data_IF_107001061534
#
_entry.id   IF_107001061534
#
_cell.length_a   1.000
_cell.length_b   1.000
_cell.length_c   1.000
_cell.angle_alpha   90.00
_cell.angle_beta   90.00
_cell.angle_gamma   90.00
#
_symmetry.space_group_name_H-M   'P 1'
#
loop_
_entity.id
_entity.type
_entity.pdbx_description
1 polymer ?
#
# COMPACT_ATOMS: atom_id res chain seq x y z
N UNK A 1 -14.18 19.07 -2.28
CA UNK A 1 -12.64 19.62 -1.72
C UNK A 1 -11.73 17.99 -2.37
N UNK A 2 -10.54 17.98 -2.67
CA UNK A 2 -9.83 17.17 -2.94
C UNK A 2 -8.28 17.66 -2.70
N UNK A 3 -7.74 16.97 -1.41
CA UNK A 3 -6.18 16.99 -1.52
C UNK A 3 -5.27 15.87 -1.82
N UNK A 4 -4.68 16.40 -2.81
CA UNK A 4 -3.61 14.68 -3.47
C UNK A 4 -2.45 15.16 -3.44
N UNK A 5 -1.80 14.45 -2.38
CA UNK A 5 -0.40 14.81 -2.32
C UNK A 5 0.70 13.17 -3.01
N UNK A 6 1.53 14.24 -4.04
CA UNK A 6 2.74 13.05 -4.88
C UNK A 6 3.45 12.68 -4.31
N UNK A 7 4.40 11.82 -4.51
CA UNK A 7 5.85 11.67 -4.26
C UNK A 7 5.87 10.43 -5.28
N UNK A 8 7.17 11.01 -5.92
CA UNK A 8 7.71 10.55 -6.84
C UNK A 8 9.02 9.88 -7.17
N UNK A 9 9.69 8.55 -6.98
CA UNK A 9 11.22 8.11 -7.28
C UNK A 9 11.22 8.33 -8.65
N UNK A 10 12.37 8.74 -8.69
CA UNK A 10 12.82 9.61 -10.08
C UNK A 10 14.53 8.93 -10.59
N UNK A 11 14.33 8.39 -11.79
CA UNK A 11 15.74 8.13 -12.14
C UNK A 11 16.32 8.88 -13.54
N UNK A 12 17.32 9.28 -13.08
CA UNK A 12 18.00 10.76 -14.16
C UNK A 12 18.76 11.71 -13.54
N UNK A 13 18.32 12.50 -14.36
CA UNK A 13 19.22 14.03 -13.99
C UNK A 13 18.11 14.99 -13.93
N UNK A 14 18.14 15.46 -12.48
CA UNK A 14 16.92 16.49 -11.84
C UNK A 14 17.00 17.76 -12.60
N UNK A 15 18.26 18.19 -13.40
CA UNK A 15 18.07 19.10 -13.94
C UNK A 15 17.36 19.24 -15.96
N UNK A 16 16.93 18.07 -15.93
CA UNK A 16 16.02 17.76 -17.05
C UNK A 16 14.51 17.22 -16.50
N UNK A 17 14.52 17.42 -14.81
CA UNK A 17 13.31 16.95 -14.61
C UNK A 17 12.22 17.78 -14.41
N UNK A 18 10.89 17.87 -15.27
CA UNK A 18 9.97 18.46 -14.83
C UNK A 18 8.35 17.81 -14.78
N UNK A 19 8.17 17.99 -13.83
CA UNK A 19 6.55 16.96 -13.15
C UNK A 19 5.80 18.19 -13.84
N UNK A 20 5.01 17.31 -15.12
CA UNK A 20 3.99 17.49 -15.61
C UNK A 20 2.56 16.71 -15.59
N UNK A 21 1.31 17.41 -14.74
CA UNK A 21 0.51 16.92 -14.34
C UNK A 21 -0.97 17.77 -14.49
N UNK A 22 -1.65 16.80 -15.13
CA UNK A 22 -3.02 17.40 -15.58
C UNK A 22 -3.85 17.03 -14.07
N UNK A 23 -4.85 18.37 -14.21
CA UNK A 23 -5.28 18.62 -12.98
C UNK A 23 -7.26 18.76 -13.42
N UNK A 24 -8.15 18.36 -13.00
CA UNK A 24 -9.37 19.11 -13.31
C UNK A 24 -10.27 20.03 -13.31
N UNK A 25 -9.41 21.30 -12.82
CA UNK A 25 -9.73 22.50 -12.19
C UNK A 25 -8.54 23.42 -12.73
N UNK A 26 -8.54 24.66 -12.61
CA UNK A 26 -7.34 25.73 -12.46
C UNK A 26 -7.10 25.68 -10.59
N UNK A 27 -5.69 25.73 -10.37
CA UNK A 27 -5.20 25.80 -9.31
C UNK A 27 -4.47 26.37 -8.94
N UNK A 28 -5.09 27.68 -8.11
CA UNK A 28 -4.39 28.90 -7.15
C UNK A 28 -2.83 28.72 -6.59
N UNK A 29 -2.01 29.79 -6.56
CA UNK A 29 -0.53 29.76 -5.52
C UNK A 29 -0.93 29.18 -4.09
N UNK A 30 -1.81 29.59 -3.63
CA UNK A 30 -2.47 29.02 -1.89
C UNK A 30 -2.96 27.96 -2.02
N UNK A 31 -3.39 26.76 -3.20
CA UNK A 31 -3.78 25.64 -3.11
C UNK A 31 -2.32 24.36 -3.38
N UNK A 32 -1.13 25.11 -3.60
CA UNK A 32 -0.11 24.03 -3.73
C UNK A 32 0.43 24.44 -2.26
N UNK A 33 1.23 23.07 -1.98
CA UNK A 33 2.54 23.17 -0.87
C UNK A 33 3.26 21.83 -1.27
N UNK A 34 4.47 22.07 -0.66
CA UNK A 34 5.48 20.91 -0.09
C UNK A 34 5.00 20.19 1.31
N UNK A 35 5.04 18.75 0.59
CA UNK A 35 4.63 17.87 2.43
C UNK A 35 5.98 17.30 2.79
N UNK A 36 5.91 16.83 4.26
CA UNK A 36 7.16 16.08 4.45
C UNK A 36 6.98 14.69 4.11
N UNK A 37 8.31 14.13 3.38
CA UNK A 37 8.42 12.44 3.36
C UNK A 37 7.76 11.70 4.29
N UNK A 38 8.48 11.94 5.60
CA UNK A 38 8.03 11.34 6.61
C UNK A 38 6.32 11.19 6.71
N UNK A 39 5.49 12.17 6.75
CA UNK A 39 4.31 11.37 6.72
C UNK A 39 3.52 10.64 5.59
N UNK A 40 4.47 10.30 4.17
CA UNK A 40 4.12 9.48 3.68
C UNK A 40 4.37 7.97 4.39
N UNK A 41 6.04 8.36 4.66
CA UNK A 41 6.53 6.67 5.16
C UNK A 41 5.54 6.69 6.44
N UNK A 42 4.95 7.34 6.95
CA UNK A 42 4.49 7.35 8.18
C UNK A 42 3.11 6.92 7.56
N UNK A 43 2.33 6.85 6.76
CA UNK A 43 1.22 6.36 6.34
C UNK A 43 1.17 4.97 5.58
N UNK A 44 2.65 4.68 4.73
CA UNK A 44 3.00 3.56 4.07
C UNK A 44 3.32 2.07 5.36
N UNK A 45 4.33 2.72 6.27
CA UNK A 45 4.82 1.83 8.09
C UNK A 45 3.10 1.73 8.50
N UNK A 46 2.47 2.24 8.44
CA UNK A 46 1.09 1.95 9.16
C UNK A 46 -0.02 1.04 8.63
N UNK A 47 0.62 1.01 7.14
CA UNK A 47 -0.67 0.54 6.03
C UNK A 47 0.12 -0.56 5.97
N UNK A 48 1.25 -1.02 5.64
CA UNK A 48 1.78 -1.89 4.53
C UNK A 48 1.32 -3.16 5.18
N UNK A 49 1.23 -4.27 4.13
CA UNK A 49 1.22 -5.74 4.69
C UNK A 49 1.96 -6.34 5.54
N UNK A 50 1.93 -6.95 6.08
CA UNK A 50 2.57 -7.59 7.34
C UNK A 50 3.08 -9.21 7.69
N UNK A 51 3.88 -10.00 8.29
CA UNK A 51 3.72 -10.82 9.33
C UNK A 51 2.86 -10.46 10.37
N UNK A 52 2.23 -11.69 11.12
CA UNK A 52 1.74 -11.81 12.36
C UNK A 52 2.32 -13.44 12.65
N UNK A 53 3.12 -13.27 14.35
CA UNK A 53 3.60 -14.30 14.84
C UNK A 53 2.25 -14.75 16.07
N UNK A 54 2.31 -16.02 15.65
CA UNK A 54 1.75 -17.06 16.80
C UNK A 54 2.77 -17.46 17.44
N UNK A 55 2.54 -17.74 18.56
CA UNK A 55 2.75 -19.39 19.76
C UNK A 55 2.22 -20.87 19.75
N UNK A 56 2.21 -21.65 19.46
CA UNK A 56 1.51 -22.87 19.63
C UNK A 56 1.79 -22.80 21.49
N UNK A 57 0.15 -23.43 22.25
CA UNK A 57 0.10 -23.63 23.19
C UNK A 57 0.94 -24.97 23.95
N UNK A 58 1.41 -25.06 25.19
CA UNK A 58 1.80 -26.11 25.49
C UNK A 58 0.10 -27.18 25.49
N UNK A 59 0.82 -28.34 24.83
CA UNK A 59 -0.89 -29.67 24.56
C UNK A 59 -1.02 -29.89 25.81
N UNK A 60 0.11 -29.97 26.66
CA UNK A 60 -0.23 -30.89 27.69
C UNK A 60 -0.96 -29.60 29.18
N UNK A 61 -1.01 -28.84 28.45
CA UNK A 61 -1.79 -27.71 29.75
C UNK A 61 -2.65 -27.71 29.74
N UNK A 62 -3.47 -28.02 30.60
CA UNK A 62 -5.37 -27.98 30.38
C UNK A 62 -5.69 -26.73 30.39
N UNK A 63 -6.47 -26.44 29.29
CA UNK A 63 -7.88 -25.42 29.08
C UNK A 63 -8.49 -24.88 30.01
N UNK A 64 -8.23 -24.02 30.92
CA UNK A 64 -9.67 -23.32 31.41
C UNK A 64 -10.31 -22.26 30.71
N UNK A 65 -11.59 -22.53 30.03
CA UNK A 65 -12.43 -21.52 29.83
C UNK A 65 -12.90 -20.62 30.38
N UNK A 66 -11.96 -18.96 30.33
CA UNK A 66 -11.78 -17.89 30.57
C UNK A 66 -13.11 -17.28 30.14
N UNK A 67 -14.48 -17.28 29.89
CA UNK A 67 -15.58 -16.80 29.45
C UNK A 67 -15.79 -14.97 30.36
N UNK A 68 -15.42 -14.19 29.74
CA UNK A 68 -16.15 -12.79 28.73
C UNK A 68 -16.24 -12.10 29.92
N UNK A 69 -15.88 -11.51 30.06
CA UNK A 69 -16.06 -10.26 30.81
C UNK A 69 -15.46 -8.80 30.76
N UNK A 70 -15.61 -7.78 29.38
CA UNK A 70 -15.49 -6.42 29.47
C UNK A 70 -16.98 -5.55 28.89
N UNK A 71 -17.58 -5.83 29.53
CA UNK A 71 -18.56 -4.57 29.98
C UNK A 71 -18.65 -3.28 29.06
N UNK A 72 -19.81 -2.41 28.57
CA UNK A 72 -20.47 -1.69 27.82
C UNK A 72 -20.08 -0.17 28.34
N UNK A 73 -20.34 0.81 27.18
CA UNK A 73 -20.51 2.28 27.08
C UNK A 73 -19.69 3.13 27.36
N UNK A 74 -19.74 4.86 26.58
CA UNK A 74 -21.41 5.39 25.99
C UNK A 74 -20.32 6.30 24.91
N UNK A 75 -21.11 7.44 24.54
CA UNK A 75 -20.98 8.54 22.94
C UNK A 75 -21.48 9.69 23.98
N UNK A 76 -21.87 10.80 23.64
CA UNK A 76 -21.22 11.92 23.57
C UNK A 76 -22.34 13.60 23.37
N UNK A 77 -21.75 14.72 23.64
CA UNK A 77 -22.62 16.10 23.13
C UNK A 77 -21.92 16.75 22.31
N UNK A 78 -22.13 17.77 22.22
CA UNK A 78 -21.77 18.90 20.50
C UNK A 78 -22.20 19.92 20.23
N UNK A 79 -21.90 21.03 19.50
CA UNK A 79 -21.97 22.14 18.91
C UNK A 79 -22.00 23.37 19.39
N UNK A 80 -22.04 24.95 18.84
CA UNK A 80 -22.02 25.40 18.07
C UNK A 80 -21.10 26.50 17.75
N UNK A 81 -21.47 27.27 16.11
CA UNK A 81 -20.69 28.27 15.40
C UNK A 81 -21.38 29.58 15.71
N UNK A 82 -20.69 30.66 14.58
CA UNK A 82 -20.76 30.45 13.51
C UNK A 82 -19.64 32.16 12.57
N UNK A 83 -19.62 31.80 11.43
CA UNK A 83 -19.12 33.09 10.39
C UNK A 83 -18.19 34.21 10.36
N UNK A 84 -17.12 35.11 9.71
CA UNK A 84 -17.35 35.13 7.95
C UNK A 84 -16.23 35.89 7.68
N UNK A 85 -15.62 36.24 6.78
CA UNK A 85 -16.17 36.03 4.91
C UNK A 85 -14.50 36.75 3.89
N UNK A 86 -15.07 36.56 2.93
CA UNK A 86 -13.91 37.74 1.98
C UNK A 86 -12.37 37.29 1.40
N UNK A 87 -12.28 37.28 0.35
CA UNK A 87 -11.53 36.76 -0.46
C UNK A 87 -10.18 37.91 -1.78
N UNK A 88 -10.81 37.09 -3.16
CA UNK A 88 -9.74 37.76 -4.07
C UNK A 88 -8.96 37.20 -4.44
N UNK A 89 -8.64 37.01 -5.85
CA UNK A 89 -7.44 36.55 -6.70
C UNK A 89 -6.17 37.04 -7.08
N UNK A 90 -4.89 36.47 -7.93
CA UNK A 90 -5.40 35.91 -8.74
C UNK A 90 -3.94 35.60 -9.13
N UNK A 91 -3.69 34.99 -10.64
CA UNK A 91 -2.70 33.99 -11.16
C UNK A 91 -0.90 34.96 -11.29
N UNK A 92 0.23 33.78 -10.84
CA UNK A 92 1.21 34.11 -10.56
C UNK A 92 2.21 33.09 -11.34
N UNK A 93 3.63 33.55 -11.50
CA UNK A 93 4.70 32.21 -10.83
C UNK A 93 5.17 32.43 -10.17
N UNK A 94 5.92 31.00 -9.56
CA UNK A 94 6.57 31.42 -8.36
C UNK A 94 7.41 30.07 -7.86
N UNK A 95 8.00 30.26 -7.05
CA UNK A 95 8.62 28.26 -6.58
C UNK A 95 8.03 28.57 -5.16
N UNK A 96 7.64 27.34 -5.20
CA UNK A 96 7.39 26.52 -3.36
C UNK A 96 8.55 25.85 -3.58
N UNK A 97 9.47 25.38 -2.09
CA UNK A 97 10.49 24.96 -2.16
C UNK A 97 11.59 24.70 -3.08
N UNK A 98 11.74 23.44 -3.11
CA UNK A 98 12.52 23.18 -4.31
C UNK A 98 11.90 23.15 -5.82
N UNK A 99 10.71 23.52 -5.94
CA UNK A 99 9.99 23.40 -7.52
C UNK A 99 9.67 24.90 -8.00
N UNK A 100 10.17 25.20 -8.72
CA UNK A 100 9.79 26.82 -9.66
C UNK A 100 7.97 25.95 -10.48
N UNK A 101 7.04 26.31 -9.98
CA UNK A 101 5.51 25.83 -10.68
C UNK A 101 5.59 27.33 -11.96
N UNK A 102 4.46 26.58 -12.89
CA UNK A 102 3.91 27.02 -13.94
C UNK A 102 2.75 26.49 -14.01
N UNK A 103 1.69 27.17 -13.87
CA UNK A 103 0.53 27.10 -14.13
C UNK A 103 -0.12 27.43 -15.50
N UNK A 104 -0.59 26.71 -16.24
CA UNK A 104 -0.73 27.23 -17.80
C UNK A 104 -2.45 27.37 -17.83
N UNK A 105 -2.71 28.97 -18.69
CA UNK A 105 -4.64 29.15 -18.39
C UNK A 105 -4.86 27.94 -19.49
N UNK A 106 -6.34 27.81 -19.47
CA UNK A 106 -7.12 27.04 -20.43
C UNK A 106 -7.00 27.27 -21.76
N UNK A 107 -6.27 28.60 -22.51
CA UNK A 107 -6.07 28.74 -23.86
C UNK A 107 -4.44 28.31 -24.55
N UNK A 108 -3.79 28.92 -23.20
CA UNK A 108 -2.35 28.07 -23.51
C UNK A 108 -2.36 26.24 -23.36
N UNK A 109 -3.55 25.62 -22.94
CA UNK A 109 -3.00 24.26 -23.30
C UNK A 109 -2.87 23.29 -23.96
N UNK A 110 -3.58 24.15 -25.38
CA UNK A 110 -3.42 23.76 -26.73
C UNK A 110 -1.60 24.00 -27.14
N UNK A 111 -1.21 25.34 -26.35
CA UNK A 111 0.50 25.47 -26.31
C UNK A 111 1.52 25.43 -25.27
N UNK A 112 0.71 24.34 -24.46
CA UNK A 112 1.73 23.06 -24.00
C UNK A 112 3.09 22.74 -24.26
N UNK A 113 3.05 21.80 -25.57
CA UNK A 113 3.29 21.22 -26.26
C UNK A 113 4.55 21.91 -26.84
N UNK A 114 3.94 22.99 -27.74
CA UNK A 114 4.93 24.57 -27.98
C UNK A 114 5.58 25.00 -27.20
N UNK A 115 5.71 25.41 -25.88
CA UNK A 115 5.87 26.14 -25.23
C UNK A 115 6.95 25.02 -24.02
N UNK A 116 6.41 23.52 -23.55
CA UNK A 116 8.13 22.68 -23.78
C UNK A 116 8.56 22.43 -24.48
N UNK A 117 8.54 22.65 -25.78
CA UNK A 117 9.31 22.30 -26.78
C UNK A 117 10.47 23.80 -26.67
N UNK A 118 9.64 25.11 -26.45
CA UNK A 118 10.26 26.65 -26.43
C UNK A 118 11.35 26.78 -25.08
N UNK A 119 11.01 25.84 -24.20
CA UNK A 119 11.84 26.10 -23.13
C UNK A 119 12.67 24.50 -22.79
N UNK A 120 12.88 24.16 -23.77
CA UNK A 120 13.73 23.32 -23.80
C UNK A 120 13.62 21.77 -23.76
N UNK A 121 12.31 21.28 -23.14
CA UNK A 121 11.85 20.25 -22.61
C UNK A 121 11.40 18.86 -23.64
N UNK A 122 12.49 17.67 -23.73
CA UNK A 122 12.22 16.59 -24.91
C UNK A 122 10.48 16.14 -24.67
N UNK A 123 10.11 16.05 -25.22
CA UNK A 123 8.75 15.58 -25.42
C UNK A 123 8.96 14.13 -25.77
N UNK A 124 8.65 13.05 -25.38
CA UNK A 124 8.48 11.80 -25.71
C UNK A 124 7.36 11.58 -26.60
N UNK A 125 7.76 10.40 -27.77
CA UNK A 125 6.78 10.06 -28.27
C UNK A 125 5.17 9.73 -27.98
N UNK A 126 4.13 9.95 -28.61
CA UNK A 126 2.94 9.76 -27.97
C UNK A 126 2.76 10.67 -26.93
N UNK A 127 3.32 11.49 -26.44
CA UNK A 127 2.56 12.47 -24.94
C UNK A 127 1.77 13.58 -25.74
N UNK A 128 1.97 14.08 -26.95
CA UNK A 128 1.10 14.67 -27.54
C UNK A 128 -0.16 14.83 -27.50
N UNK A 129 -0.76 13.23 -27.77
CA UNK A 129 -2.06 12.45 -28.22
C UNK A 129 -2.34 12.56 -26.75
N UNK A 130 -1.80 12.05 -25.54
CA UNK A 130 -2.29 11.68 -24.33
C UNK A 130 -2.45 13.38 -23.86
N UNK A 131 -1.61 14.29 -23.70
CA UNK A 131 -1.97 15.75 -23.91
C UNK A 131 -2.86 16.27 -24.30
N UNK A 132 -3.28 16.16 -25.58
CA UNK A 132 -4.07 16.33 -26.13
C UNK A 132 -5.74 15.90 -25.94
N UNK A 133 -5.66 14.60 -25.06
CA UNK A 133 -6.87 13.88 -24.50
C UNK A 133 -7.45 14.68 -23.28
N UNK A 134 -6.36 14.87 -22.40
CA UNK A 134 -6.54 16.16 -21.18
C UNK A 134 -7.63 17.36 -21.79
N UNK A 135 -6.97 17.96 -22.50
CA UNK A 135 -7.13 19.44 -23.39
C UNK A 135 -8.95 19.07 -23.78
N UNK A 136 -9.15 17.96 -24.36
CA UNK A 136 -10.14 17.69 -24.74
C UNK A 136 -11.22 17.47 -23.56
N UNK A 137 -10.62 17.16 -22.53
CA UNK A 137 -12.03 16.43 -21.36
C UNK A 137 -11.73 17.85 -20.49
N UNK A 138 -11.12 19.37 -21.11
CA UNK A 138 -11.06 20.59 -20.24
C UNK A 138 -9.98 20.54 -18.87
N UNK A 139 -9.03 19.50 -18.98
CA UNK A 139 -8.42 19.67 -17.62
C UNK A 139 -7.20 20.56 -18.13
N UNK A 140 -6.55 21.06 -17.22
CA UNK A 140 -5.72 22.00 -17.01
C UNK A 140 -4.07 21.25 -16.77
N UNK A 141 -3.20 22.13 -16.62
CA UNK A 141 -2.20 21.31 -16.35
C UNK A 141 -1.63 22.60 -15.22
N UNK A 142 -0.80 21.91 -14.12
CA UNK A 142 0.58 22.37 -13.80
C UNK A 142 1.80 21.87 -14.14
N UNK A 143 2.95 23.00 -13.98
CA UNK A 143 4.27 22.26 -14.45
C UNK A 143 5.50 22.34 -13.03
N UNK A 144 5.42 21.22 -12.70
CA UNK A 144 6.64 22.04 -11.60
C UNK A 144 8.15 20.96 -11.93
N UNK A 145 9.11 22.50 -12.16
CA UNK A 145 10.63 22.58 -12.73
C UNK A 145 11.11 21.59 -11.37
N UNK A 146 12.03 20.88 -11.28
CA UNK A 146 12.84 20.98 -9.97
C UNK A 146 14.13 21.91 -9.73
N UNK A 147 13.85 22.78 -8.82
CA UNK A 147 15.00 24.29 -8.82
C UNK A 147 16.07 23.16 -8.07
N UNK A 148 17.14 22.61 -8.72
CA UNK A 148 18.48 22.17 -8.74
C UNK A 148 19.25 22.90 -7.89
N UNK A 149 19.28 24.68 -7.57
CA UNK A 149 19.64 24.68 -6.61
C UNK A 149 19.58 25.16 -4.94
N UNK A 150 17.84 24.82 -5.14
CA UNK A 150 17.45 24.80 -3.75
C UNK A 150 17.30 23.54 -3.45
N UNK A 151 16.79 22.82 -4.26
CA UNK A 151 17.38 21.56 -3.69
C UNK A 151 18.80 21.06 -3.29
N UNK A 152 19.89 21.00 -3.60
CA UNK A 152 20.77 21.06 -3.27
C UNK A 152 21.39 21.80 -1.86
N UNK A 153 20.31 22.95 -1.20
CA UNK A 153 20.72 23.29 -0.20
C UNK A 153 19.78 22.67 1.12
N UNK A 154 18.54 22.07 0.61
CA UNK A 154 17.78 21.03 1.32
C UNK A 154 18.86 19.50 2.14
N UNK A 155 20.09 19.06 1.69
CA UNK A 155 20.89 18.17 2.24
C UNK A 155 20.40 16.75 2.10
N UNK A 156 19.19 16.58 1.28
CA UNK A 156 18.85 15.23 1.06
C UNK A 156 18.68 14.83 -0.77
N UNK A 157 19.10 13.80 -1.10
CA UNK A 157 19.07 13.24 -2.17
C UNK A 157 17.46 12.74 -2.83
N UNK A 158 16.14 13.10 -2.03
CA UNK A 158 15.26 12.75 -2.67
C UNK A 158 14.55 14.25 -2.88
N UNK A 159 13.11 14.30 -3.68
CA UNK A 159 11.95 15.63 -4.14
C UNK A 159 11.14 15.22 -2.81
N UNK A 160 10.71 16.36 -2.04
CA UNK A 160 9.81 16.43 -1.48
C UNK A 160 8.48 16.38 -1.77
N UNK A 161 7.38 15.56 -0.96
CA UNK A 161 6.11 15.46 -1.66
C UNK A 161 5.75 16.82 -1.85
N UNK A 162 4.91 16.96 -3.15
CA UNK A 162 4.14 18.25 -3.97
C UNK A 162 2.50 17.14 -3.27
N UNK A 163 2.02 18.30 -2.71
CA UNK A 163 0.52 18.65 -2.38
C UNK A 163 0.02 19.80 -3.68
N UNK A 164 -1.31 19.33 -3.58
CA UNK A 164 -2.38 19.81 -4.98
C UNK A 164 -3.78 19.99 -3.90
N UNK A 165 -4.16 20.92 -3.21
CA UNK A 165 -6.01 20.96 -3.02
C UNK A 165 -6.77 21.50 -3.79
N UNK A 166 -8.11 21.01 -4.56
CA UNK A 166 -8.85 21.44 -5.62
C UNK A 166 -10.35 20.53 -5.35
N UNK A 167 -10.88 21.52 -6.35
CA UNK A 167 -12.92 21.58 -6.08
C UNK A 167 -13.20 20.63 -7.50
N UNK A 168 -13.19 19.67 -7.38
CA UNK A 168 -13.94 19.13 -8.90
C UNK A 168 -14.71 18.14 -8.41
N UNK A 169 -15.82 17.78 -9.26
CA UNK A 169 -16.30 15.96 -9.17
C UNK A 169 -15.80 14.96 -9.75
N UNK A 170 -14.20 15.47 -10.67
CA UNK A 170 -13.73 14.46 -11.06
C UNK A 170 -12.53 13.67 -9.66
N UNK A 171 -12.98 12.33 -9.35
CA UNK A 171 -12.04 11.83 -8.35
C UNK A 171 -11.52 10.87 -9.15
N UNK A 172 -10.34 11.31 -9.41
CA UNK A 172 -9.46 10.37 -10.58
C UNK A 172 -8.14 11.11 -10.48
N UNK A 173 -6.76 10.38 -10.37
CA UNK A 173 -5.68 10.21 -10.61
C UNK A 173 -4.92 9.88 -12.12
N UNK A 174 -4.69 11.04 -12.80
CA UNK A 174 -4.34 10.77 -14.49
C UNK A 174 -2.90 10.62 -14.06
N UNK A 175 -2.73 8.92 -14.52
CA UNK A 175 -1.52 8.02 -14.54
C UNK A 175 -0.86 8.14 -16.52
N UNK A 176 -1.22 8.07 -17.38
CA UNK A 176 -1.19 7.82 -18.51
C UNK A 176 0.06 8.98 -19.26
N UNK A 177 0.42 10.24 -18.20
CA UNK A 177 1.73 10.54 -18.54
C UNK A 177 3.14 9.52 -18.19
N UNK A 178 2.75 9.11 -17.12
CA UNK A 178 3.78 8.73 -16.46
C UNK A 178 4.53 7.12 -17.78
N UNK A 179 2.88 6.74 -18.44
CA UNK A 179 3.55 5.58 -18.84
C UNK A 179 4.55 5.61 -20.24
N UNK A 180 4.18 7.51 -20.47
CA UNK A 180 4.96 7.70 -21.85
C UNK A 180 6.27 8.20 -21.25
N UNK A 181 7.05 8.20 -20.27
CA UNK A 181 8.46 8.41 -19.86
C UNK A 181 8.71 6.64 -19.24
N UNK A 182 8.29 6.43 -19.04
CA UNK A 182 8.54 4.46 -18.18
C UNK A 182 9.09 4.29 -18.83
N UNK A 183 10.40 3.51 -18.77
CA UNK A 183 10.99 2.25 -19.25
C UNK A 183 10.49 0.70 -18.80
N UNK A 184 9.07 0.65 -19.54
CA UNK A 184 8.48 -0.99 -18.79
C UNK A 184 7.01 -0.52 -17.72
N UNK A 185 6.76 -1.25 -17.15
CA UNK A 185 5.62 -1.21 -15.89
C UNK A 185 6.32 -0.42 -14.65
N UNK A 186 5.56 0.18 -14.12
CA UNK A 186 5.57 1.31 -12.88
C UNK A 186 4.62 0.59 -11.56
N UNK A 187 5.21 0.65 -10.45
CA UNK A 187 4.56 0.37 -9.07
C UNK A 187 3.78 1.42 -8.98
N UNK A 188 2.56 1.92 -8.20
CA UNK A 188 2.13 3.24 -8.02
C UNK A 188 1.44 2.74 -6.49
N UNK A 189 1.57 3.32 -5.41
CA UNK A 189 0.81 3.24 -4.59
C UNK A 189 -0.23 4.76 -4.17
N UNK A 190 -1.39 4.09 -4.10
CA UNK A 190 -2.55 5.46 -3.81
C UNK A 190 -2.88 5.21 -2.24
N UNK A 191 -2.81 5.74 -1.34
CA UNK A 191 -3.34 5.88 -0.34
C UNK A 191 -4.30 7.65 0.26
N UNK A 192 -5.45 6.98 0.04
CA UNK A 192 -6.89 6.82 -0.53
C UNK A 192 -7.74 7.44 1.44
N UNK A 193 -8.12 8.75 1.47
CA UNK A 193 -8.41 8.69 3.23
C UNK A 193 -9.87 9.58 2.40
N UNK A 194 -10.77 8.79 3.51
CA UNK A 194 -12.37 9.07 3.21
C UNK A 194 -12.95 9.35 4.73
N UNK A 195 -13.84 9.56 4.89
CA UNK A 195 -14.95 9.82 5.76
C UNK A 195 -16.07 9.07 5.96
N UNK A 196 -16.24 8.30 4.53
CA UNK A 196 -17.34 7.16 4.27
C UNK A 196 -16.95 5.73 4.67
N UNK A 197 -16.06 5.19 4.16
CA UNK A 197 -15.42 3.92 4.03
C UNK A 197 -14.56 3.64 3.26
N UNK A 198 -14.06 2.49 2.57
CA UNK A 198 -13.44 2.17 1.30
C UNK A 198 -13.58 3.35 0.01
N UNK A 199 -12.26 3.59 0.00
CA UNK A 199 -12.13 3.94 -1.93
C UNK A 199 -11.56 2.80 -2.58
N UNK A 200 -12.33 2.80 -4.04
CA UNK A 200 -11.91 1.76 -5.05
C UNK A 200 -11.94 2.53 -5.92
N UNK A 201 -11.47 1.60 -7.27
CA UNK A 201 -11.73 2.22 -8.64
C UNK A 201 -12.70 1.45 -9.45
N UNK A 202 -13.63 2.71 -10.50
CA UNK A 202 -15.09 2.05 -10.98
C UNK A 202 -14.10 1.54 -12.61
N UNK A 203 -13.18 1.82 -13.13
CA UNK A 203 -12.98 1.62 -14.06
C UNK A 203 -11.75 0.46 -14.44
N UNK A 204 -11.28 -0.03 -13.16
CA UNK A 204 -10.31 -1.06 -13.15
C UNK A 204 -10.76 -2.22 -11.77
N UNK A 205 -10.78 -3.40 -11.76
CA UNK A 205 -11.37 -3.98 -10.94
C UNK A 205 -10.70 -3.71 -9.30
N UNK A 206 -11.06 -3.58 -8.52
CA UNK A 206 -10.04 -3.83 -6.71
C UNK A 206 -10.17 -5.11 -6.86
N UNK A 207 -8.71 -5.92 -6.41
CA UNK A 207 -9.18 -7.07 -5.95
C UNK A 207 -8.61 -7.18 -4.48
N UNK A 208 -8.63 -8.12 -3.37
CA UNK A 208 -7.91 -7.89 -2.25
C UNK A 208 -6.48 -8.97 -1.94
N UNK A 209 -5.59 -8.65 -1.85
CA UNK A 209 -4.28 -8.94 -1.50
C UNK A 209 -4.78 -10.51 -0.92
N UNK A 210 -3.78 -11.49 -1.20
CA UNK A 210 -3.97 -12.88 -0.41
C UNK A 210 -4.11 -12.41 1.51
N UNK A 211 -4.09 -13.03 2.11
CA UNK A 211 -4.28 -12.62 3.68
C UNK A 211 -4.56 -14.13 4.28
N UNK A 212 -4.42 -13.68 5.38
CA UNK A 212 -4.47 -14.83 6.37
C UNK A 212 -3.54 -16.57 6.18
N UNK A 213 -2.87 -16.57 5.40
CA UNK A 213 -2.24 -18.09 5.35
C UNK A 213 -1.48 -17.81 6.31
N UNK A 214 -1.36 -19.51 6.71
CA UNK A 214 0.40 -20.00 7.33
C UNK A 214 1.46 -20.20 6.45
N UNK A 215 2.79 -19.30 6.68
CA UNK A 215 3.78 -19.55 6.36
C UNK A 215 5.29 -20.45 6.91
N UNK A 216 6.17 -20.33 6.08
CA UNK A 216 6.82 -20.84 6.84
C UNK A 216 8.30 -20.17 7.74
N UNK A 217 8.51 -20.57 8.73
CA UNK A 217 9.18 -19.13 9.77
C UNK A 217 10.25 -18.59 9.11
N UNK A 218 10.92 -19.34 7.96
CA UNK A 218 12.27 -18.23 7.51
C UNK A 218 11.53 -17.07 6.62
N UNK A 219 10.48 -17.06 6.53
CA UNK A 219 9.85 -15.77 5.66
C UNK A 219 10.08 -14.72 6.70
N UNK A 220 10.32 -14.57 8.17
CA UNK A 220 10.75 -13.74 8.46
C UNK A 220 12.07 -13.38 8.02
N UNK A 221 12.93 -14.07 7.71
CA UNK A 221 14.27 -13.35 7.09
C UNK A 221 14.24 -13.09 5.81
N UNK A 222 13.00 -13.17 4.81
CA UNK A 222 12.73 -12.98 3.52
C UNK A 222 11.46 -12.11 3.03
N UNK A 223 10.97 -11.50 4.50
CA UNK A 223 9.78 -10.97 3.77
C UNK A 223 9.26 -10.21 2.73
N UNK A 224 10.74 -9.27 2.47
CA UNK A 224 10.47 -8.61 1.36
C UNK A 224 10.53 -9.14 -0.22
N UNK A 225 11.64 -10.59 -0.39
CA UNK A 225 11.76 -11.34 -1.62
C UNK A 225 10.30 -12.27 -1.41
N UNK A 226 9.58 -12.38 -0.47
CA UNK A 226 8.40 -13.41 -0.32
C UNK A 226 7.33 -11.90 -0.98
N UNK A 227 7.23 -10.77 -1.12
CA UNK A 227 6.48 -9.79 -0.44
C UNK A 227 6.19 -9.27 -2.45
N UNK A 228 7.46 -9.11 -2.53
CA UNK A 228 7.80 -9.18 -4.53
C UNK A 228 7.34 -9.94 -5.02
N UNK A 229 7.26 -11.71 -4.94
CA UNK A 229 7.63 -12.62 -5.56
C UNK A 229 6.00 -12.87 -5.34
N UNK A 230 5.31 -12.54 -4.18
CA UNK A 230 3.78 -13.01 -3.94
C UNK A 230 3.05 -11.62 -4.49
N UNK A 231 3.32 -10.21 -5.20
CA UNK A 231 2.93 -9.51 -5.31
C UNK A 231 2.64 -9.67 -7.21
N UNK A 232 4.31 -10.24 -7.66
CA UNK A 232 4.51 -10.63 -8.72
C UNK A 232 3.37 -11.59 -9.53
N UNK A 233 3.52 -12.62 -8.59
CA UNK A 233 2.51 -13.70 -8.94
C UNK A 233 0.85 -13.22 -8.86
N UNK A 234 0.19 -12.13 -8.04
CA UNK A 234 -0.68 -11.91 -7.80
C UNK A 234 -1.31 -11.25 -9.39
N UNK A 235 0.12 -10.16 -9.59
CA UNK A 235 -0.37 -9.14 -11.09
C UNK A 235 0.09 -10.08 -12.35
N UNK A 236 0.41 -11.18 -12.51
CA UNK A 236 0.40 -12.33 -13.27
C UNK A 236 -0.26 -13.28 -13.53
N UNK A 237 -1.00 -13.52 -12.18
CA UNK A 237 -2.90 -14.43 -12.44
C UNK A 237 -3.69 -13.36 -12.88
N UNK A 238 -3.26 -11.99 -12.76
CA UNK A 238 -4.34 -11.27 -12.85
C UNK A 238 -4.32 -10.24 -14.86
N UNK A 239 -3.61 -10.98 -15.09
CA UNK A 239 -2.76 -10.13 -16.77
C UNK A 239 -2.83 -8.69 -16.53
N UNK A 240 -2.28 -8.42 -15.82
CA UNK A 240 -1.70 -6.43 -15.13
C UNK A 240 -3.41 -5.77 -15.64
N UNK A 241 -4.12 -6.12 -15.05
CA UNK A 241 -5.28 -5.37 -15.00
C UNK A 241 -6.17 -5.09 -13.65
N UNK A 242 -5.63 -4.91 -12.70
CA UNK A 242 -6.09 -5.30 -11.14
C UNK A 242 -5.51 -3.90 -10.56
N UNK A 243 -6.56 -3.32 -9.97
CA UNK A 243 -5.34 -2.38 -8.59
C UNK A 243 -6.08 -3.38 -7.23
N UNK A 244 -4.75 -3.54 -6.32
CA UNK A 244 -4.91 -4.29 -5.50
C UNK A 244 -4.88 -3.56 -4.18
N UNK A 245 -6.07 -4.03 -3.37
CA UNK A 245 -6.24 -3.54 -2.14
C UNK A 245 -5.57 -4.39 -0.75
N UNK A 246 -4.91 -3.70 -0.42
CA UNK A 246 -3.91 -3.88 0.35
C UNK A 246 -3.97 -3.69 1.91
N UNK A 247 -4.57 -2.60 2.13
CA UNK A 247 -5.00 -2.76 3.56
C UNK A 247 -7.06 -1.75 3.24
N UNK A 248 -7.37 -1.58 4.22
CA UNK A 248 -8.71 -1.21 4.62
C UNK A 248 -9.09 -0.79 5.95
N UNK A 249 -9.03 0.29 6.81
CA UNK A 249 -9.63 0.36 8.19
C UNK A 249 -9.58 2.16 8.49
N UNK A 250 -10.25 1.95 9.60
CA UNK A 250 -10.58 3.22 10.03
C UNK A 250 -9.66 3.29 11.00
N UNK A 251 -8.85 4.95 10.74
CA UNK A 251 -7.48 5.29 11.43
C UNK A 251 -7.36 5.20 12.92
N UNK A 252 -8.47 5.09 13.43
CA UNK A 252 -8.35 5.56 15.36
C UNK A 252 -7.54 4.04 16.37
N UNK A 253 -7.62 2.86 15.26
CA UNK A 253 -6.75 1.81 15.64
C UNK A 253 -6.27 0.81 14.32
N UNK A 254 -5.59 -0.23 15.26
CA UNK A 254 -5.41 -1.36 14.42
C UNK A 254 -5.17 -2.50 15.62
N UNK A 255 -5.20 -3.23 14.89
CA UNK A 255 -5.05 -5.11 15.21
C UNK A 255 -4.13 -6.17 14.24
N UNK A 256 -2.83 -6.43 14.43
CA UNK A 256 -2.03 -5.73 15.29
C UNK A 256 -1.95 -4.44 15.09
N UNK A 257 -0.57 -3.85 15.59
CA UNK A 257 0.09 -2.76 14.56
C UNK A 257 1.57 -2.66 14.12
N UNK A 258 0.98 -2.05 12.76
CA UNK A 258 2.86 -2.59 12.26
C UNK A 258 3.59 -1.15 12.59
N UNK A 259 2.78 0.62 12.85
CA UNK A 259 3.38 1.61 13.35
C UNK A 259 2.31 2.18 13.88
N UNK A 260 2.17 3.28 14.80
CA UNK A 260 1.48 3.78 15.38
C UNK A 260 -0.27 4.14 14.62
N UNK A 261 -1.04 4.57 15.03
CA UNK A 261 -1.63 5.79 14.43
C UNK A 261 -1.28 7.10 14.45
N UNK A 262 -1.65 7.56 13.06
CA UNK A 262 -1.42 8.95 12.43
C UNK A 262 -1.72 9.64 13.57
N UNK A 263 -1.16 11.16 14.23
CA UNK A 263 -1.76 11.97 15.04
C UNK A 263 -3.02 12.57 14.18
N UNK A 264 -3.90 13.28 14.74
CA UNK A 264 -4.12 14.19 14.41
C UNK A 264 -3.97 15.64 13.34
N UNK A 265 -2.72 15.84 13.73
CA UNK A 265 -1.83 16.87 13.28
C UNK A 265 -1.10 16.72 11.82
N UNK A 266 -1.32 15.43 11.92
CA UNK A 266 -0.22 14.41 10.54
C UNK A 266 -1.68 14.56 9.53
N UNK A 267 -2.72 13.75 10.18
CA UNK A 267 -4.00 13.89 9.08
C UNK A 267 -4.24 15.45 8.54
N UNK A 268 -3.83 16.39 9.78
CA UNK A 268 -4.82 17.52 8.78
C UNK A 268 -3.47 18.12 8.07
N UNK A 269 -2.18 17.49 8.05
CA UNK A 269 -1.22 17.61 7.28
C UNK A 269 -1.54 17.05 5.45
N UNK A 270 -2.18 16.33 5.93
CA UNK A 270 -2.61 15.16 4.63
C UNK A 270 -3.63 15.95 4.15
N UNK A 271 -4.54 16.92 4.29
CA UNK A 271 -5.27 17.06 3.81
C UNK A 271 -7.03 16.87 4.62
N UNK A 272 -6.93 16.10 5.58
CA UNK A 272 -8.15 15.39 6.60
C UNK A 272 -8.54 16.63 7.36
N UNK A 273 -9.73 17.06 6.83
CA UNK A 273 -10.34 18.10 7.75
C UNK A 273 -11.47 18.31 8.72
N UNK A 274 -12.17 19.13 9.42
CA UNK A 274 -12.96 18.33 11.04
C UNK A 274 -12.34 18.01 11.79
N UNK A 275 -12.92 18.71 13.05
CA UNK A 275 -12.43 17.82 14.31
C UNK A 275 -13.00 16.56 14.92
N UNK A 276 -12.55 15.93 15.73
CA UNK A 276 -12.77 14.21 15.95
C UNK A 276 -12.58 13.37 14.30
N UNK A 277 -12.61 13.77 13.38
CA UNK A 277 -13.11 12.94 12.08
C UNK A 277 -11.54 11.91 12.11
N UNK A 278 -11.56 11.09 12.79
CA UNK A 278 -11.11 9.60 12.09
C UNK A 278 -11.30 9.34 10.39
N UNK A 279 -10.59 9.11 9.51
CA UNK A 279 -10.49 9.14 8.32
C UNK A 279 -10.66 7.21 7.70
N UNK A 280 -11.48 6.71 7.41
CA UNK A 280 -11.10 5.16 6.86
C UNK A 280 -10.02 5.89 5.85
N UNK A 281 -8.94 4.81 6.27
CA UNK A 281 -7.97 4.45 5.22
C UNK A 281 -7.85 3.63 3.80
N UNK A 282 -7.78 3.30 2.40
CA UNK A 282 -7.38 2.21 1.28
C UNK A 282 -6.02 2.76 0.99
N UNK A 283 -5.40 1.88 1.48
CA UNK A 283 -4.37 0.78 0.18
C UNK A 283 -4.63 0.27 -0.86
N UNK A 284 -4.05 1.28 -2.16
CA UNK A 284 -4.55 0.63 -3.12
C UNK A 284 -2.63 0.58 -4.13
N UNK A 285 -2.64 -0.59 -4.38
CA UNK A 285 -1.15 -0.97 -4.65
C UNK A 285 -1.27 -1.22 -6.23
N UNK A 286 -0.85 -0.53 -7.66
CA UNK A 286 -1.24 -0.88 -9.07
C UNK A 286 0.12 -0.97 -10.15
N UNK A 287 0.26 -2.22 -10.37
CA UNK A 287 1.40 -2.47 -11.38
C UNK A 287 0.73 -2.03 -12.68
N UNK A 288 1.14 -0.91 -13.43
CA UNK A 288 1.05 -0.38 -15.08
C UNK A 288 1.50 0.07 -16.03
N UNK A 289 1.44 -0.36 -17.53
CA UNK A 289 1.86 0.47 -18.05
C UNK A 289 0.66 0.84 -19.00
N UNK A 290 0.97 1.17 -19.83
CA UNK A 290 0.00 1.92 -21.50
C UNK A 290 -1.02 0.74 -21.87
N UNK A 291 -0.72 -0.67 -22.29
CA UNK A 291 -0.92 -1.92 -22.57
C UNK A 291 -2.37 -2.18 -22.08
N UNK A 292 -2.11 -2.37 -20.25
CA UNK A 292 -2.93 -2.28 -19.62
C UNK A 292 -3.68 -1.68 -19.11
N UNK A 293 -3.26 -0.69 -18.51
CA UNK A 293 -3.92 0.89 -18.39
C UNK A 293 -3.84 1.54 -19.62
N UNK A 294 -4.84 1.71 -19.85
CA UNK A 294 -4.87 2.80 -21.21
C UNK A 294 -6.04 3.65 -20.60
N UNK A 295 -6.09 3.78 -19.51
CA UNK A 295 -7.50 4.81 -19.29
C UNK A 295 -6.69 5.62 -17.95
N UNK A 296 -6.98 6.72 -17.02
CA UNK A 296 -6.57 7.10 -15.96
C UNK A 296 -7.32 6.21 -15.17
N UNK A 297 -6.90 6.25 -13.61
CA UNK A 297 -7.74 6.07 -12.37
C UNK A 297 -8.72 6.49 -12.04
N UNK A 298 -10.18 6.11 -12.13
CA UNK A 298 -11.15 6.91 -11.22
C UNK A 298 -11.79 6.23 -10.41
N UNK A 299 -12.22 6.77 -9.26
CA UNK A 299 -12.78 6.22 -7.81
C UNK A 299 -13.54 6.58 -7.64
N UNK A 300 -14.26 5.56 -6.60
CA UNK A 300 -15.56 5.67 -5.54
C UNK A 300 -15.04 6.05 -3.98
N UNK A 301 -15.72 7.15 -3.41
CA UNK A 301 -16.08 6.23 -2.32
C UNK A 301 -17.05 5.83 -1.76
N UNK A 302 -16.99 4.29 -1.00
CA UNK A 302 -17.99 3.65 -0.33
C UNK A 302 -18.39 3.81 0.53
N UNK A 303 -19.90 2.84 1.00
CA UNK A 303 -19.90 3.04 2.25
C UNK A 303 -19.40 1.97 3.50
N UNK A 304 -18.56 1.40 2.73
CA UNK A 304 -18.20 -0.51 2.98
C UNK A 304 -16.67 0.17 4.06
N UNK A 305 -17.31 0.15 5.28
CA UNK A 305 -16.00 0.00 6.54
C UNK A 305 -15.34 -1.34 6.92
N UNK A 306 -15.48 -2.64 6.44
CA UNK A 306 -15.12 -3.84 6.53
C UNK A 306 -13.16 -3.38 6.75
N UNK A 307 -12.81 -4.25 7.83
CA UNK A 307 -11.71 -3.61 7.91
C UNK A 307 -11.11 -4.74 7.07
N UNK A 308 -9.97 -4.94 6.12
CA UNK A 308 -9.31 -5.66 5.76
C UNK A 308 -7.66 -5.40 5.69
N UNK A 309 -6.68 -6.27 5.59
CA UNK A 309 -5.47 -6.01 5.47
C UNK A 309 -4.98 -7.38 5.30
N UNK A 310 -3.63 -7.41 4.42
CA UNK A 310 -2.76 -8.27 3.73
C UNK A 310 -1.75 -8.46 5.30
N UNK A 311 -1.91 -9.74 5.62
CA UNK A 311 -1.63 -10.05 6.93
C UNK A 311 -0.98 -11.58 6.67
N UNK A 312 0.39 -12.42 6.98
CA UNK A 312 0.52 -13.41 6.68
C UNK A 312 1.52 -14.07 7.80
N UNK A 313 0.92 -15.49 8.43
CA UNK A 313 0.88 -16.20 10.03
C UNK A 313 2.26 -16.79 9.74
N UNK A 314 2.73 -16.54 10.81
CA UNK A 314 4.03 -17.67 10.98
C UNK A 314 3.57 -18.21 12.56
N UNK A 315 3.00 -19.54 12.30
CA UNK A 315 2.90 -20.30 13.91
C UNK A 315 4.51 -20.73 14.50
N UNK A 316 5.12 -20.08 15.65
CA UNK A 316 6.33 -21.56 16.39
C UNK A 316 5.82 -22.53 16.87
N UNK A 317 6.02 -23.38 16.79
CA UNK A 317 5.90 -24.86 16.89
C UNK A 317 6.49 -24.77 18.39
N UNK A 318 5.25 -24.98 19.09
CA UNK A 318 5.72 -25.46 20.88
C UNK A 318 6.92 -26.43 21.04
N UNK A 319 7.68 -25.66 21.47
CA UNK A 319 9.05 -26.40 21.89
C UNK A 319 9.34 -27.12 23.23
N UNK A 320 8.52 -27.11 23.70
CA UNK A 320 8.83 -27.97 25.26
C UNK A 320 9.00 -29.22 25.34
N UNK A 321 9.43 -29.81 26.58
CA UNK A 321 9.98 -31.32 26.93
C UNK A 321 8.58 -32.30 27.34
N UNK A 322 7.39 -31.67 27.82
CA UNK A 322 6.43 -32.36 27.98
C UNK A 322 6.28 -33.70 27.05
N UNK A 323 5.64 -34.75 27.89
CA UNK A 323 5.41 -36.47 27.44
C UNK A 323 4.08 -36.65 27.35
N UNK A 324 2.98 -36.26 27.49
CA UNK A 324 1.65 -36.14 27.60
C UNK A 324 1.38 -36.77 25.70
N UNK A 325 0.56 -37.38 25.90
CA UNK A 325 -0.53 -38.44 24.66
C UNK A 325 -0.58 -37.08 23.74
N UNK A 326 -0.93 -36.00 24.00
CA UNK A 326 -1.31 -34.46 23.48
C UNK A 326 -0.02 -34.35 22.82
N UNK A 327 1.34 -34.08 23.35
CA UNK A 327 2.00 -33.70 23.07
C UNK A 327 2.61 -34.52 22.04
N UNK A 328 2.75 -35.95 22.12
CA UNK A 328 3.19 -36.83 20.84
C UNK A 328 2.26 -36.17 19.59
N UNK A 329 0.97 -36.40 19.60
CA UNK A 329 0.25 -36.24 18.57
C UNK A 329 0.66 -34.85 18.23
N UNK A 330 0.45 -33.69 18.61
CA UNK A 330 1.12 -32.37 18.16
C UNK A 330 2.49 -32.63 17.33
N UNK A 331 3.52 -33.27 17.87
CA UNK A 331 4.79 -32.98 17.18
C UNK A 331 4.63 -34.08 15.77
N UNK A 332 3.48 -35.26 16.20
CA UNK A 332 3.55 -35.44 14.84
C UNK A 332 2.96 -35.05 14.06
N UNK A 333 2.04 -34.49 14.46
CA UNK A 333 0.81 -33.27 12.62
C UNK A 333 1.93 -32.61 12.56
N UNK A 334 3.17 -31.61 13.04
CA UNK A 334 4.05 -30.48 12.95
C UNK A 334 4.05 -30.85 10.93
N UNK A 335 4.67 -32.10 10.63
CA UNK A 335 5.29 -32.40 9.69
C UNK A 335 4.10 -32.37 8.47
N UNK A 336 2.64 -32.77 8.67
CA UNK A 336 1.75 -32.21 7.71
C UNK A 336 1.55 -30.68 7.90
N UNK A 337 1.27 -30.28 8.95
CA UNK A 337 1.40 -28.61 9.00
C UNK A 337 2.36 -27.98 7.89
N UNK A 338 4.08 -28.23 8.49
CA UNK A 338 4.91 -27.47 7.70
C UNK A 338 4.44 -27.95 5.87
N UNK A 339 4.08 -28.96 5.54
CA UNK A 339 4.16 -29.18 3.81
C UNK A 339 2.59 -28.50 3.65
N UNK A 340 1.75 -28.10 4.57
CA UNK A 340 0.84 -26.92 4.02
C UNK A 340 1.26 -25.65 3.94
N UNK A 341 2.86 -25.10 4.87
CA UNK A 341 2.98 -24.06 5.05
C UNK A 341 3.85 -24.12 3.45
N UNK A 342 4.07 -25.23 3.21
CA UNK A 342 5.09 -24.98 2.18
C UNK A 342 4.29 -24.81 0.74
N UNK A 343 3.37 -25.28 0.76
CA UNK A 343 2.68 -25.28 -0.05
C UNK A 343 1.54 -24.19 -0.44
N UNK A 344 0.98 -23.34 0.72
CA UNK A 344 0.52 -21.93 0.36
C UNK A 344 2.38 -20.74 0.38
N UNK A 345 3.35 -21.16 0.58
CA UNK A 345 4.17 -20.37 0.29
C UNK A 345 5.03 -20.35 -0.96
N UNK A 346 4.59 -21.75 -1.74
CA UNK A 346 5.02 -22.08 -3.08
C UNK A 346 3.66 -21.01 -3.94
N UNK A 347 2.32 -21.65 -3.85
CA UNK A 347 1.19 -21.38 -4.47
C UNK A 347 1.06 -19.42 -4.79
N UNK A 348 1.55 -19.42 -3.50
CA UNK A 348 1.59 -17.47 -3.51
C UNK A 348 2.80 -16.45 -4.00
N UNK A 349 3.37 -16.76 -4.42
CA UNK A 349 4.77 -16.94 -4.85
C UNK A 349 5.37 -17.63 -6.25
N UNK A 350 4.51 -17.87 -6.90
CA UNK A 350 5.39 -19.28 -8.06
C UNK A 350 6.26 -19.89 -7.59
N UNK A 351 6.90 -19.96 -6.47
CA UNK A 351 7.98 -20.68 -5.98
C UNK A 351 8.26 -21.87 -6.25
N UNK A 352 9.30 -22.93 -6.71
CA UNK A 352 9.29 -24.30 -6.86
C UNK A 352 9.34 -24.88 -5.44
N UNK A 353 8.04 -25.57 -4.86
CA UNK A 353 7.92 -26.23 -3.63
C UNK A 353 9.17 -27.33 -3.57
N UNK A 354 9.75 -27.78 -4.26
CA UNK A 354 11.05 -28.64 -3.43
C UNK A 354 12.10 -27.69 -3.07
N UNK A 355 12.47 -26.53 -3.51
CA UNK A 355 12.95 -25.36 -3.51
C UNK A 355 12.90 -24.70 -1.95
N UNK A 356 11.49 -24.90 -1.41
CA UNK A 356 10.75 -24.07 -0.03
C UNK A 356 10.88 -25.76 0.94
N UNK A 357 10.27 -26.83 0.53
CA UNK A 357 10.62 -28.02 1.29
C UNK A 357 12.24 -27.80 1.82
N UNK A 358 12.97 -27.89 0.49
CA UNK A 358 14.42 -27.68 1.12
C UNK A 358 14.93 -26.70 2.32
N UNK A 359 14.27 -25.33 1.85
CA UNK A 359 14.81 -24.25 3.09
C UNK A 359 14.09 -24.64 4.26
N UNK A 360 12.68 -25.38 4.42
CA UNK A 360 12.32 -25.75 5.81
C UNK A 360 13.13 -27.18 6.45
N UNK A 361 13.21 -28.20 5.38
CA UNK A 361 14.35 -29.18 6.24
C UNK A 361 15.64 -28.57 5.94
N UNK A 362 16.35 -27.16 5.77
CA UNK A 362 17.86 -26.60 6.22
C UNK A 362 17.58 -26.03 7.53
N UNK A 363 16.21 -25.09 8.02
CA UNK A 363 15.93 -24.89 8.74
C UNK A 363 15.89 -25.86 10.20
N UNK A 364 16.66 -26.24 10.92
CA UNK A 364 16.83 -27.64 11.49
C UNK A 364 16.13 -27.34 13.14
N UNK A 365 14.75 -27.90 13.17
CA UNK A 365 14.06 -27.69 14.54
C UNK A 365 14.64 -28.09 15.51
N UNK A 366 15.25 -27.31 16.39
CA UNK A 366 15.71 -27.66 17.57
C UNK A 366 14.69 -28.35 18.29
N UNK A 367 14.01 -29.80 17.68
CA UNK A 367 12.80 -30.02 18.91
C UNK A 367 12.77 -31.44 18.10
N UNK A 368 13.75 -32.51 18.48
CA UNK A 368 13.29 -34.17 18.71
C UNK A 368 13.73 -34.77 17.04
N UNK A 369 14.47 -34.79 16.49
CA UNK A 369 14.24 -35.95 15.47
C UNK A 369 13.22 -37.09 15.78
N UNK A 370 12.88 -37.64 14.74
CA UNK A 370 11.76 -38.80 15.04
C UNK A 370 12.25 -39.57 15.90
N UNK A 371 11.81 -40.36 16.89
CA UNK A 371 12.56 -41.77 17.49
C UNK A 371 11.86 -42.78 16.99
N UNK A 372 13.07 -43.29 15.99
CA UNK A 372 12.10 -44.50 15.57
C UNK A 372 11.40 -45.38 16.68
N UNK A 373 9.59 -45.75 16.38
CA UNK A 373 8.97 -46.55 17.52
C UNK A 373 9.38 -47.82 17.77
N UNK A 374 9.54 -47.94 19.58
CA UNK A 374 10.67 -48.65 20.10
C UNK A 374 10.49 -50.30 19.76
N UNK A 375 11.14 -50.91 19.77
CA UNK A 375 11.14 -52.22 19.00
C UNK A 375 10.12 -53.27 19.78
N UNK A 376 9.13 -53.21 21.00
CA UNK A 376 8.26 -53.74 21.13
C UNK A 376 6.80 -53.32 20.32
N UNK A 377 6.96 -52.04 20.73
CA UNK A 377 5.56 -51.17 19.98
C UNK A 377 5.62 -51.67 18.37
N UNK A 378 6.80 -52.12 17.44
CA UNK A 378 7.01 -52.98 15.85
C UNK A 378 6.40 -54.19 16.64
N UNK A 379 6.33 -54.78 17.54
CA UNK A 379 5.90 -56.64 17.74
C UNK A 379 4.50 -56.35 17.98
N UNK A 380 4.08 -55.26 18.92
CA UNK A 380 2.03 -54.60 19.25
C UNK A 380 1.79 -54.27 18.07
N UNK A 381 2.07 -54.00 17.17
CA UNK A 381 1.89 -53.37 15.69
C UNK A 381 1.48 -54.75 15.25
N UNK A 382 2.15 -55.58 15.09
CA UNK A 382 2.45 -56.65 14.04
C UNK A 382 1.17 -57.79 14.73
N UNK A 383 1.36 -57.61 15.70
CA UNK A 383 0.45 -59.07 16.33
C UNK A 383 -0.79 -58.05 16.89
N UNK A 384 -1.31 -57.30 15.83
CA UNK A 384 -2.86 -56.71 15.95
C UNK A 384 -3.17 -56.46 14.70
N UNK A 385 -2.38 -57.18 13.76
CA UNK A 385 -3.36 -58.04 12.03
C UNK A 385 -3.36 -59.25 11.95
N UNK A 386 -3.57 -60.12 13.28
CA UNK A 386 -4.16 -61.58 12.99
C UNK A 386 -5.42 -61.44 13.81
#
# INVERSE_FOLDING_TARGET
HTVLTMANDFQGDLSEFALVVPVPTFIERRQIAVVDKALLDHLDAFTAPRLVEYFDEDPCRPRFEELDMMRKMAAPPAAAAPRRDHGVTIEATYTVGEYDILILSARQSNGLETWLIENGYKIPRGAAAILGSYIKQQMRFFVARVNVKEQKKLGFNFLRPLQVSFDSPKFMLPIRLGTVNANGTQDLFVFALSRKGRVETTNYRTVRIPTGMDLPLFVKGEFKPFYTAMFDEQVRAEDMRVVVLEHAWDMGWCDPCSADPLRPEELKKLGVSGEGVTPFISRLHVRYDAQHFPEDLVFQETADRQNFQGRYVLRHPWSGQATCEQAYHYRASLSARQETEAQNLAHLTGWSIDRVRRKIGGAKIQGVAPSEPAWYERLWAAMRTE
#
